data_IF_486613994889
#
_entry.id   IF_486613994889
#
_cell.length_a   1.000
_cell.length_b   1.000
_cell.length_c   1.000
_cell.angle_alpha   90.00
_cell.angle_beta   90.00
_cell.angle_gamma   90.00
#
_symmetry.space_group_name_H-M   'P 1'
#
loop_
_entity.id
_entity.type
_entity.pdbx_description
1 polymer ?
#
# COMPACT_ATOMS: atom_id res chain seq x y z
N UNK A 1 -4.88 -1.45 -5.76
CA UNK A 1 -4.43 -0.59 -4.54
C UNK A 1 -4.02 -1.33 -3.28
N UNK A 2 -5.11 -1.61 -2.67
CA UNK A 2 -4.57 -2.46 -1.51
C UNK A 2 -3.89 -3.94 -1.57
N UNK A 3 -4.48 -5.00 -2.78
CA UNK A 3 -4.13 -5.92 -3.62
C UNK A 3 -2.75 -5.25 -4.01
N UNK A 4 -1.90 -4.47 -4.28
CA UNK A 4 -1.09 -4.04 -4.63
C UNK A 4 0.08 -3.87 -3.69
N UNK A 5 -0.46 -3.56 -2.72
CA UNK A 5 0.16 -3.18 -1.25
C UNK A 5 0.51 -4.64 -0.89
N UNK A 6 -0.27 -5.51 -0.76
CA UNK A 6 -0.19 -6.78 -0.39
C UNK A 6 0.89 -7.62 -0.88
N UNK A 7 1.04 -7.17 -2.29
CA UNK A 7 1.79 -8.09 -3.22
C UNK A 7 2.94 -7.68 -3.13
N UNK A 8 3.48 -6.30 -2.99
CA UNK A 8 4.43 -5.55 -2.94
C UNK A 8 5.24 -6.24 -1.69
N UNK A 9 4.58 -6.00 -1.03
CA UNK A 9 5.08 -6.44 0.41
C UNK A 9 5.17 -8.12 0.80
N UNK A 10 4.98 -9.15 -0.40
CA UNK A 10 4.74 -10.10 -0.26
C UNK A 10 4.45 -11.12 1.13
N UNK A 11 2.73 -10.27 1.16
CA UNK A 11 1.93 -10.83 2.10
C UNK A 11 0.30 -11.03 1.56
N UNK A 12 0.44 -11.06 0.17
CA UNK A 12 -0.91 -11.29 -0.62
C UNK A 12 -1.17 -12.99 -0.61
N UNK A 13 -2.45 -13.11 0.06
CA UNK A 13 -2.77 -14.53 0.01
C UNK A 13 -3.49 -14.48 -1.26
N UNK A 14 -3.03 -16.18 -2.08
CA UNK A 14 -3.61 -15.75 -3.78
C UNK A 14 -4.77 -16.89 -3.51
N UNK A 15 -4.70 -17.43 -2.20
CA UNK A 15 -6.24 -18.38 -2.22
C UNK A 15 -7.52 -17.68 -2.91
N UNK A 16 -8.05 -18.57 -3.50
CA UNK A 16 -9.24 -18.45 -3.77
C UNK A 16 -10.51 -18.85 -3.29
N UNK A 17 -10.59 -19.43 -2.23
CA UNK A 17 -11.77 -20.10 -1.82
C UNK A 17 -12.25 -19.84 0.03
N UNK A 18 -12.79 -19.34 0.44
CA UNK A 18 -13.32 -19.37 1.49
C UNK A 18 -14.11 -18.70 1.37
N UNK A 19 -14.27 -18.21 3.00
CA UNK A 19 -15.93 -17.16 3.13
C UNK A 19 -15.88 -16.08 2.70
N UNK A 20 -16.35 -15.07 2.12
CA UNK A 20 -16.06 -13.82 2.73
C UNK A 20 -15.38 -12.93 3.91
N UNK A 21 -14.32 -12.07 3.70
CA UNK A 21 -13.85 -11.33 5.64
C UNK A 21 -13.90 -10.13 5.01
N UNK A 22 -14.11 -9.26 6.14
CA UNK A 22 -13.94 -7.76 6.58
C UNK A 22 -12.66 -7.02 5.63
N UNK A 23 -12.20 -6.64 5.41
CA UNK A 23 -11.29 -5.86 4.18
C UNK A 23 -10.80 -4.73 5.09
N UNK A 24 -10.69 -4.10 6.56
CA UNK A 24 -10.88 -3.58 6.95
C UNK A 24 -9.79 -3.88 8.20
N UNK A 25 -9.80 -5.64 8.79
CA UNK A 25 -8.88 -6.19 9.22
C UNK A 25 -7.33 -5.93 8.81
N UNK A 26 -6.67 -5.87 9.97
CA UNK A 26 -4.95 -5.72 9.83
C UNK A 26 -4.28 -7.03 9.23
N UNK A 27 -4.91 -8.30 9.53
CA UNK A 27 -4.51 -9.85 9.45
C UNK A 27 -5.47 -10.21 8.08
N UNK A 28 -6.40 -9.51 7.25
CA UNK A 28 -6.74 -10.06 5.67
C UNK A 28 -5.53 -9.87 5.22
N UNK A 29 -5.09 -10.84 4.45
CA UNK A 29 -3.98 -11.27 3.74
C UNK A 29 -4.79 -11.24 2.04
N UNK A 30 -6.07 -11.83 2.17
CA UNK A 30 -6.67 -12.14 1.12
C UNK A 30 -6.66 -11.08 -0.09
N UNK A 31 -7.21 -11.79 -1.11
CA UNK A 31 -7.57 -10.41 -2.70
C UNK A 31 -9.03 -9.35 -2.28
N UNK A 32 -8.98 -8.30 -2.43
CA UNK A 32 -10.22 -7.72 -2.43
C UNK A 32 -11.47 -7.84 -2.89
N UNK A 33 -11.06 -8.51 -3.97
CA UNK A 33 -12.39 -9.47 -4.43
C UNK A 33 -13.06 -10.24 -3.47
N UNK A 34 -12.45 -10.77 -2.93
CA UNK A 34 -13.19 -11.78 -1.60
C UNK A 34 -13.36 -11.11 -0.13
N UNK A 35 -13.68 -9.97 -0.62
CA UNK A 35 -14.03 -8.86 0.98
C UNK A 35 -15.67 -8.64 1.11
N UNK A 36 -15.81 -8.97 2.34
CA UNK A 36 -17.32 -8.94 2.65
C UNK A 36 -17.77 -7.63 2.38
N UNK A 37 -18.93 -7.73 1.34
CA UNK A 37 -19.71 -6.71 1.45
C UNK A 37 -20.71 -6.85 1.59
N UNK A 38 -21.91 -5.93 2.51
CA UNK A 38 -22.93 -5.29 3.33
C UNK A 38 -23.29 -4.68 1.92
N UNK A 39 -24.93 -4.72 1.61
CA UNK A 39 -25.55 -3.62 1.40
C UNK A 39 -26.30 -2.86 2.28
N UNK A 40 -26.02 -3.15 3.75
CA UNK A 40 -26.56 -2.56 5.04
C UNK A 40 -25.28 -1.45 5.15
N UNK A 41 -24.28 -1.77 5.32
CA UNK A 41 -22.69 -1.15 5.74
C UNK A 41 -21.86 -1.26 4.68
N UNK A 42 -21.62 -0.35 3.80
CA UNK A 42 -20.59 -0.95 3.31
C UNK A 42 -19.28 -0.58 4.54
N UNK A 43 -18.30 -1.29 3.87
CA UNK A 43 -16.81 -1.51 4.44
C UNK A 43 -16.29 0.53 4.23
N UNK A 44 -15.34 0.86 5.36
CA UNK A 44 -15.29 2.19 5.37
C UNK A 44 -13.78 2.49 4.35
N UNK A 45 -12.99 1.21 4.09
CA UNK A 45 -12.03 1.17 3.20
C UNK A 45 -12.81 1.28 1.86
N UNK A 46 -13.74 0.52 1.32
CA UNK A 46 -14.24 0.78 0.41
C UNK A 46 -15.26 1.60 -0.12
N UNK A 47 -15.39 2.52 0.76
CA UNK A 47 -16.28 3.68 0.58
C UNK A 47 -15.19 4.75 0.43
N UNK A 48 -13.93 4.67 0.97
CA UNK A 48 -13.05 6.10 0.79
C UNK A 48 -12.44 5.39 -0.50
N UNK A 49 -12.37 4.74 -1.58
CA UNK A 49 -11.99 4.35 -2.16
C UNK A 49 -13.02 3.96 -3.98
N UNK A 50 -13.72 5.13 -3.71
CA UNK A 50 -14.98 5.12 -4.47
C UNK A 50 -15.80 3.60 -5.08
N UNK A 51 -15.73 2.87 -3.77
CA UNK A 51 -16.30 1.36 -4.26
C UNK A 51 -17.81 1.78 -4.87
N UNK A 52 -18.75 1.22 -5.34
CA UNK A 52 -20.15 1.84 -5.87
C UNK A 52 -21.04 1.60 -4.93
N UNK A 53 -21.45 2.43 -4.74
CA UNK A 53 -23.13 2.00 -3.58
C UNK A 53 -23.63 0.73 -4.25
N UNK A 54 -23.71 -0.52 -3.53
CA UNK A 54 -24.37 -1.77 -3.80
C UNK A 54 -25.56 -1.13 -3.74
N UNK A 55 -26.69 -0.21 -3.61
CA UNK A 55 -27.72 -0.30 -3.42
C UNK A 55 -28.37 0.98 -5.17
N UNK A 56 -27.39 1.24 -5.73
CA UNK A 56 -27.59 2.41 -6.46
C UNK A 56 -26.60 1.29 -8.19
N UNK A 57 -27.84 1.78 -9.31
CA UNK A 57 -27.42 1.72 -10.38
C UNK A 57 -25.84 2.59 -10.93
N UNK A 58 -24.78 2.31 -10.92
CA UNK A 58 -23.74 2.61 -11.07
C UNK A 58 -23.06 2.33 -12.88
N UNK A 59 -23.35 3.41 -13.75
CA UNK A 59 -23.07 3.60 -15.59
C UNK A 59 -21.81 3.41 -15.53
N UNK A 60 -20.85 4.14 -14.45
CA UNK A 60 -19.39 4.41 -15.06
C UNK A 60 -18.73 4.39 -13.53
N UNK A 61 -17.93 3.88 -13.36
CA UNK A 61 -16.58 3.79 -12.50
C UNK A 61 -16.18 5.21 -12.13
N UNK A 62 -16.25 6.04 -10.92
CA UNK A 62 -15.12 7.18 -11.07
C UNK A 62 -14.55 6.65 -10.19
N UNK A 63 -13.03 7.21 -10.49
CA UNK A 63 -11.92 6.80 -9.47
C UNK A 63 -11.97 8.80 -9.42
N UNK A 64 -11.36 8.98 -7.88
CA UNK A 64 -10.82 9.81 -7.40
C UNK A 64 -10.05 10.19 -6.80
N UNK A 65 -8.94 11.15 -7.08
CA UNK A 65 -7.85 11.31 -5.87
C UNK A 65 -7.80 12.36 -4.89
N UNK A 66 -8.63 11.50 -3.82
CA UNK A 66 -8.81 12.95 -2.73
C UNK A 66 -7.75 12.92 -1.79
N UNK A 67 -7.86 13.99 -0.71
CA UNK A 67 -6.86 14.17 -0.15
C UNK A 67 -7.13 13.54 1.08
N UNK A 68 -8.20 12.77 1.52
CA UNK A 68 -8.85 12.26 2.52
C UNK A 68 -8.35 10.37 2.11
N UNK A 69 -8.00 10.09 1.03
CA UNK A 69 -7.33 9.07 0.38
C UNK A 69 -6.10 8.96 1.18
N UNK A 70 -5.42 9.90 0.73
CA UNK A 70 -4.07 9.81 1.00
C UNK A 70 -3.76 10.60 2.60
N UNK A 71 -4.37 11.03 3.01
CA UNK A 71 -4.47 11.12 5.09
C UNK A 71 -4.55 9.75 5.43
N UNK A 72 -5.46 9.14 4.85
CA UNK A 72 -5.90 7.37 5.78
C UNK A 72 -4.85 6.63 5.15
N UNK A 73 -3.97 6.58 3.94
CA UNK A 73 -2.74 5.56 3.90
C UNK A 73 -1.69 6.12 5.01
N UNK A 74 -1.39 7.55 5.02
CA UNK A 74 -0.57 8.11 5.90
C UNK A 74 -0.69 7.47 7.70
N UNK A 75 -2.05 7.86 7.72
CA UNK A 75 -2.35 7.51 9.36
C UNK A 75 -2.41 6.09 10.11
N UNK A 76 -2.87 4.97 8.48
CA UNK A 76 -3.61 4.07 8.71
C UNK A 76 -3.01 3.13 9.63
N UNK A 77 -3.05 1.99 10.46
CA UNK A 77 -2.21 0.49 10.89
C UNK A 77 -2.35 -0.08 9.91
N UNK A 78 -2.73 -0.07 8.90
CA UNK A 78 -2.91 -1.04 7.36
C UNK A 78 -1.36 -0.73 6.62
N UNK A 79 -1.54 0.74 6.78
CA UNK A 79 -0.09 1.08 6.01
C UNK A 79 1.31 0.61 6.50
N UNK A 80 1.14 0.60 8.13
CA UNK A 80 2.53 0.36 8.83
C UNK A 80 2.68 -0.74 9.17
N UNK A 81 1.69 -1.31 9.06
CA UNK A 81 1.96 -3.15 8.85
C UNK A 81 2.56 -3.54 7.90
N UNK A 82 2.18 -3.05 6.49
CA UNK A 82 2.75 -3.06 5.50
C UNK A 82 4.60 -2.45 5.15
N UNK A 83 4.50 -0.84 5.93
CA UNK A 83 5.71 -0.69 5.86
C UNK A 83 6.70 -1.72 6.61
N UNK A 84 6.24 -2.24 7.85
CA UNK A 84 7.18 -3.50 8.02
C UNK A 84 7.33 -4.88 7.91
N UNK A 85 6.36 -5.42 6.81
CA UNK A 85 6.61 -6.14 5.95
C UNK A 85 7.33 -6.23 4.80
N UNK A 86 7.54 -5.04 4.45
CA UNK A 86 8.22 -4.32 3.67
C UNK A 86 10.09 -4.29 3.70
N UNK A 87 10.31 -3.84 5.10
CA UNK A 87 11.39 -3.95 5.69
C UNK A 87 12.25 -5.17 5.70
N UNK A 88 11.01 -6.30 6.45
CA UNK A 88 11.62 -7.73 6.97
C UNK A 88 11.78 -8.67 5.44
N UNK A 89 11.77 -7.92 4.09
CA UNK A 89 12.00 -8.22 2.78
C UNK A 89 13.28 -7.62 2.61
N UNK A 90 13.53 -6.70 3.31
CA UNK A 90 14.98 -5.74 2.57
C UNK A 90 15.97 -5.62 3.64
N UNK A 91 15.73 -6.71 4.84
CA UNK A 91 16.21 -6.55 6.14
C UNK A 91 17.71 -7.24 5.65
N UNK A 92 18.09 -7.94 5.22
CA UNK A 92 19.25 -8.70 4.59
C UNK A 92 20.19 -7.79 3.76
N UNK A 93 19.84 -7.08 3.25
CA UNK A 93 20.19 -6.07 1.50
C UNK A 93 21.08 -4.64 2.24
N UNK A 94 22.61 -5.15 2.36
CA UNK A 94 23.07 -3.90 2.77
C UNK A 94 24.26 -3.67 1.22
N UNK A 95 24.64 -2.85 0.86
CA UNK A 95 24.26 -1.15 1.83
C UNK A 95 23.24 -0.39 1.77
N UNK A 96 22.91 0.39 2.63
CA UNK A 96 21.50 0.92 2.49
C UNK A 96 21.51 1.59 1.49
N UNK A 97 22.59 2.10 0.68
CA UNK A 97 22.14 2.29 -0.94
C UNK A 97 21.50 1.55 -2.19
N UNK A 98 21.90 -0.07 -1.47
CA UNK A 98 21.69 -1.01 -2.56
C UNK A 98 20.35 -1.33 -1.82
N UNK A 99 19.64 -0.82 -0.16
CA UNK A 99 18.67 -1.48 0.30
C UNK A 99 17.34 -0.68 -0.40
N UNK A 100 17.76 0.47 -0.72
CA UNK A 100 16.74 1.85 -1.23
C UNK A 100 16.84 1.74 -2.96
N UNK A 101 17.84 0.73 -3.42
CA UNK A 101 17.71 0.50 -5.09
C UNK A 101 16.50 -0.54 -5.20
N UNK A 102 16.72 -1.50 -4.20
CA UNK A 102 15.48 -3.00 -4.07
C UNK A 102 14.29 -1.97 -3.96
N UNK A 103 14.04 -1.43 -2.78
CA UNK A 103 12.93 -1.24 -2.42
C UNK A 103 12.44 -0.35 -3.93
N UNK A 104 13.10 0.08 -4.90
CA UNK A 104 12.60 0.86 -5.87
C UNK A 104 12.04 0.26 -6.67
N UNK A 105 12.71 -1.05 -6.89
CA UNK A 105 12.56 -2.38 -7.78
C UNK A 105 11.48 -3.27 -7.63
N UNK A 106 11.54 -3.63 -6.29
CA UNK A 106 9.75 -4.01 -5.53
C UNK A 106 8.85 -3.40 -5.88
N UNK A 107 8.70 -2.01 -5.53
CA UNK A 107 7.65 -1.20 -5.72
C UNK A 107 7.39 -0.56 -6.87
N UNK A 108 8.25 -0.09 -7.43
CA UNK A 108 8.19 0.74 -8.96
C UNK A 108 8.63 0.14 -9.97
N UNK A 109 9.00 -1.35 -9.89
CA UNK A 109 9.98 -2.03 -11.34
C UNK A 109 11.13 -1.56 -12.20
N UNK A 110 11.52 0.13 -10.93
CA UNK A 110 12.97 0.85 -11.85
C UNK A 110 14.11 0.82 -10.79
N UNK A 111 14.85 1.05 -11.20
CA UNK A 111 15.91 1.96 -10.38
C UNK A 111 15.57 3.48 -9.81
N UNK A 112 15.82 3.94 -8.82
CA UNK A 112 16.00 5.32 -8.49
C UNK A 112 16.70 5.91 -9.28
N UNK A 113 16.86 7.46 -9.75
CA UNK A 113 17.45 7.90 -10.30
C UNK A 113 18.14 8.87 -9.37
N UNK A 114 19.26 9.45 -9.83
CA UNK A 114 20.58 10.56 -8.54
C UNK A 114 20.16 10.88 -7.89
N UNK A 115 19.03 11.40 -7.95
CA UNK A 115 18.48 12.85 -7.04
C UNK A 115 17.67 11.72 -5.75
N UNK A 116 16.74 10.93 -6.65
CA UNK A 116 15.74 10.09 -5.76
C UNK A 116 16.87 9.43 -4.71
N UNK A 117 18.18 8.67 -4.98
CA UNK A 117 18.89 7.90 -4.29
C UNK A 117 19.57 9.11 -3.22
N UNK A 118 19.76 10.09 -3.16
CA UNK A 118 20.40 11.22 -2.46
C UNK A 118 19.32 11.86 -1.56
N UNK A 119 18.31 11.82 -1.84
CA UNK A 119 17.13 12.29 -1.28
C UNK A 119 16.87 11.11 -0.27
N UNK A 120 16.88 9.72 -0.93
CA UNK A 120 16.54 8.83 0.46
C UNK A 120 17.64 8.52 1.74
N UNK A 121 19.09 8.59 0.88
CA UNK A 121 19.80 8.37 1.94
C UNK A 121 20.09 10.02 2.70
N UNK A 122 19.70 11.03 2.09
CA UNK A 122 19.35 12.02 3.32
C UNK A 122 18.61 12.10 4.57
N UNK A 123 17.27 10.82 3.98
CA UNK A 123 15.82 10.96 4.90
C UNK A 123 16.43 10.03 5.84
N UNK A 124 17.01 8.87 5.16
CA UNK A 124 17.86 7.70 6.59
C UNK A 124 18.85 8.50 7.19
N UNK A 125 18.90 9.40 6.68
CA UNK A 125 20.40 9.83 7.69
C UNK A 125 19.88 11.01 9.22
N UNK A 126 18.77 11.43 8.43
CA UNK A 126 18.02 12.91 9.72
C UNK A 126 16.79 11.75 10.37
N UNK A 127 16.45 10.95 10.84
CA UNK A 127 15.32 10.24 11.37
C UNK A 127 15.84 9.45 12.69
N UNK A 128 14.99 8.86 13.79
CA UNK A 128 15.47 8.65 14.39
C UNK A 128 14.93 6.72 14.14
N UNK A 129 13.72 6.49 13.48
CA UNK A 129 13.27 5.32 13.16
C UNK A 129 13.40 5.51 11.23
N UNK A 130 14.64 5.72 10.81
CA UNK A 130 14.68 6.00 8.84
C UNK A 130 14.03 5.41 8.19
N UNK A 131 14.04 3.93 8.51
CA UNK A 131 13.70 3.06 7.71
C UNK A 131 12.08 2.97 7.67
N UNK A 132 11.52 3.00 8.70
CA UNK A 132 9.99 2.74 8.80
C UNK A 132 9.42 3.79 8.45
N UNK A 133 9.89 5.22 8.75
CA UNK A 133 9.56 6.45 8.02
C UNK A 133 9.65 6.71 6.56
N UNK A 134 10.49 6.04 5.88
CA UNK A 134 11.10 6.19 4.36
C UNK A 134 9.91 5.08 3.80
N UNK A 135 9.62 4.07 4.51
CA UNK A 135 9.25 2.69 3.62
C UNK A 135 7.47 3.71 3.37
N UNK A 136 6.58 3.92 4.78
CA UNK A 136 5.57 4.77 4.54
C UNK A 136 5.65 5.60 3.52
N UNK A 137 6.67 6.31 3.40
CA UNK A 137 6.13 7.32 2.24
C UNK A 137 6.72 6.66 0.83
N UNK A 138 7.75 6.05 0.74
CA UNK A 138 7.66 5.26 -0.66
C UNK A 138 6.42 4.54 -0.86
N UNK A 139 5.48 3.79 -0.12
CA UNK A 139 4.39 2.94 0.08
C UNK A 139 3.06 4.01 -0.26
N UNK A 140 2.89 5.17 0.00
CA UNK A 140 2.46 5.93 0.21
C UNK A 140 2.38 7.29 -1.55
N UNK A 141 3.50 6.59 -1.97
CA UNK A 141 3.60 7.34 -3.26
C UNK A 141 2.45 7.60 -4.35
N UNK A 142 2.27 8.88 -5.17
CA UNK A 142 1.58 8.73 -6.29
C UNK A 142 1.78 8.04 -7.72
N UNK A 143 2.75 7.14 -7.37
CA UNK A 143 3.77 6.42 -8.27
C UNK A 143 2.85 5.31 -8.38
N UNK A 144 3.34 4.53 -6.97
CA UNK A 144 2.74 3.28 -6.38
C UNK A 144 1.37 3.31 -6.48
N UNK A 145 0.67 4.16 -6.12
CA UNK A 145 -0.69 4.23 -6.09
C UNK A 145 -2.06 4.13 -7.06
N UNK A 146 -0.99 4.66 -8.42
CA UNK A 146 -1.59 5.49 -9.46
C UNK A 146 -1.11 4.89 -10.36
N UNK A 147 -1.10 4.33 -11.20
CA UNK A 147 -0.61 3.55 -12.59
C UNK A 147 -1.40 4.07 -13.68
N UNK A 148 -0.46 5.03 -14.26
CA UNK A 148 -0.87 5.74 -15.31
C UNK A 148 -0.58 4.45 -16.73
#
# INVERSE_FOLDING_TARGET
MRDTLLSVTGELDPKAEGKAEALDKADNHRRSIYGFISRRKLDGTLALFDFPNPNLSAEQRIATASPLQQLFFLNSEFLEARAQALLKRLDRINPPTERIRQAYRLLYGRDPNAEELKIGEQFIAADKNPWLSYAKVLLSSNELLFVN
#
